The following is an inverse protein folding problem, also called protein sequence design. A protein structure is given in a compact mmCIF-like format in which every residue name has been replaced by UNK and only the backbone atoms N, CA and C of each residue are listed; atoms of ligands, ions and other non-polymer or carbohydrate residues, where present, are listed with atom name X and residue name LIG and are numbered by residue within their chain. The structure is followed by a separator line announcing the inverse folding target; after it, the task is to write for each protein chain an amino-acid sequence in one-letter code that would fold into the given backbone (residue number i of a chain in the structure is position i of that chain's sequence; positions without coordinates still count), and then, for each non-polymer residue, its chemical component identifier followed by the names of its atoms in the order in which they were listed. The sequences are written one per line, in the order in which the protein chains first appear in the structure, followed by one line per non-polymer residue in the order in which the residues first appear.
data_IF_091417654437
#
_entry.id   IF_091417654437
#
_cell.length_a   1.000
_cell.length_b   1.000
_cell.length_c   1.000
_cell.angle_alpha   90.00
_cell.angle_beta   90.00
_cell.angle_gamma   90.00
#
_symmetry.space_group_name_H-M   'P 1'
#
loop_
_entity.id
_entity.type
_entity.pdbx_description
1 polymer ?
#
# COMPACT_ATOMS: atom_id res chain seq x y z
N UNK A 1 -13.24 -3.63 9.82
CA UNK A 1 -13.95 -4.88 9.63
C UNK A 1 -13.49 -5.12 8.14
N UNK A 2 -13.57 -4.48 7.07
CA UNK A 2 -13.53 -4.45 5.96
C UNK A 2 -11.83 -5.79 5.62
N UNK A 3 -10.97 -5.16 6.28
CA UNK A 3 -9.79 -6.30 5.79
C UNK A 3 -9.78 -7.44 6.53
N UNK A 4 -10.55 -7.39 7.60
CA UNK A 4 -10.66 -8.22 8.63
C UNK A 4 -11.19 -9.57 7.55
N UNK A 5 -12.33 -9.04 6.95
CA UNK A 5 -13.52 -9.60 6.27
C UNK A 5 -12.61 -10.06 5.02
N UNK A 6 -12.11 -9.40 4.02
CA UNK A 6 -11.46 -9.91 3.19
C UNK A 6 -10.25 -11.18 3.09
N UNK A 7 -9.26 -10.52 4.61
CA UNK A 7 -8.71 -11.76 5.37
C UNK A 7 -9.79 -13.30 4.88
N UNK A 8 -10.42 -13.10 5.49
CA UNK A 8 -11.27 -14.28 5.99
C UNK A 8 -12.01 -15.20 4.87
N UNK A 9 -12.24 -14.31 4.04
CA UNK A 9 -12.92 -14.27 2.18
C UNK A 9 -11.52 -15.06 1.12
N UNK A 10 -10.79 -14.28 1.59
CA UNK A 10 -9.18 -14.87 0.77
C UNK A 10 -9.39 -14.24 -0.63
N UNK A 11 -9.83 -12.68 0.07
CA UNK A 11 -9.81 -11.71 -1.42
C UNK A 11 -8.68 -11.06 -1.33
N UNK A 12 -8.25 -10.53 -2.97
CA UNK A 12 -7.26 -9.45 -2.84
C UNK A 12 -7.60 -8.25 -3.13
N UNK A 13 -7.18 -7.42 -1.85
CA UNK A 13 -7.24 -6.02 -2.22
C UNK A 13 -6.26 -5.28 -1.91
N UNK A 14 -5.97 -3.96 -2.08
CA UNK A 14 -4.90 -3.33 -2.06
C UNK A 14 -5.48 -2.12 -1.57
N UNK A 15 -4.74 -2.06 -0.38
CA UNK A 15 -5.11 -1.03 -0.04
C UNK A 15 -4.10 0.45 0.37
N UNK A 16 -4.23 1.66 0.01
CA UNK A 16 -3.53 2.89 -0.35
C UNK A 16 -3.81 3.69 0.42
N UNK A 17 -2.87 3.75 1.97
CA UNK A 17 -2.86 4.40 2.96
C UNK A 17 -1.82 5.87 2.74
N UNK A 18 -2.30 7.02 2.27
CA UNK A 18 -1.15 7.94 2.04
C UNK A 18 -1.35 8.87 3.59
N UNK A 19 0.17 8.58 4.38
CA UNK A 19 0.19 8.54 5.58
C UNK A 19 0.45 10.43 5.75
N UNK A 20 -0.29 10.61 6.71
CA UNK A 20 -0.45 12.40 7.08
C UNK A 20 -0.60 12.86 8.64
N UNK A 21 -0.35 13.88 9.03
CA UNK A 21 -0.38 14.28 10.48
C UNK A 21 -1.81 14.02 10.71
N UNK A 22 -2.14 13.30 11.92
CA UNK A 22 -3.31 12.96 12.74
C UNK A 22 -3.65 14.19 13.70
N UNK A 23 -4.39 13.69 14.73
CA UNK A 23 -5.54 12.88 14.25
C UNK A 23 -6.75 13.20 13.62
N UNK A 24 -7.21 12.46 12.71
CA UNK A 24 -8.47 12.50 12.16
C UNK A 24 -8.23 14.06 10.86
N UNK A 25 -8.62 14.56 10.43
CA UNK A 25 -8.30 15.56 9.38
C UNK A 25 -6.68 15.72 9.81
N UNK A 26 -6.68 15.97 10.70
CA UNK A 26 -5.08 16.55 11.34
C UNK A 26 -4.54 17.89 10.59
N UNK A 27 -3.55 17.28 9.78
CA UNK A 27 -2.64 18.07 9.39
C UNK A 27 -2.69 17.55 7.96
N UNK A 28 -3.15 17.79 6.71
CA UNK A 28 -3.14 16.89 5.59
C UNK A 28 -2.35 17.48 4.49
N UNK A 29 -1.32 18.63 4.99
CA UNK A 29 -0.33 19.25 4.16
C UNK A 29 0.69 18.48 4.97
N UNK A 30 0.71 17.99 5.90
CA UNK A 30 2.24 17.64 6.93
C UNK A 30 2.46 16.33 6.76
N UNK A 31 3.77 16.06 6.15
CA UNK A 31 3.83 14.43 6.54
C UNK A 31 4.20 14.13 7.98
N UNK A 32 3.74 12.98 8.24
CA UNK A 32 3.87 11.87 9.39
C UNK A 32 3.78 10.46 9.04
N UNK A 33 4.52 9.85 9.37
CA UNK A 33 4.50 8.29 9.36
C UNK A 33 4.29 7.81 10.46
N UNK A 34 3.06 7.61 10.79
CA UNK A 34 2.86 7.22 12.13
C UNK A 34 1.63 6.14 12.03
N UNK A 35 1.47 5.23 10.98
CA UNK A 35 0.23 4.12 10.66
C UNK A 35 1.26 2.84 10.83
N UNK A 36 2.02 2.65 11.38
CA UNK A 36 2.46 1.34 10.87
C UNK A 36 2.23 -0.02 11.47
N UNK A 37 2.07 0.78 12.88
CA UNK A 37 1.90 -0.03 14.24
C UNK A 37 0.32 -0.33 13.81
N UNK A 38 -0.44 0.51 13.02
CA UNK A 38 -1.93 1.03 13.01
C UNK A 38 -2.09 -0.35 12.34
N UNK A 39 -1.64 -0.33 10.57
CA UNK A 39 -1.41 -1.27 9.55
C UNK A 39 -0.87 -2.45 10.04
N UNK A 40 -0.03 -2.71 11.09
CA UNK A 40 0.20 -4.31 11.25
C UNK A 40 -0.66 -4.88 12.28
N UNK A 41 -1.47 -4.13 13.54
CA UNK A 41 -1.87 -4.47 14.68
C UNK A 41 -2.96 -4.15 14.83
N UNK A 42 -3.80 -2.77 14.06
CA UNK A 42 -4.56 -2.21 14.48
C UNK A 42 -6.27 -2.85 14.22
N UNK A 43 -6.38 -4.57 14.07
CA UNK A 43 -7.42 -5.03 13.85
C UNK A 43 -7.74 -6.50 14.87
N UNK A 44 -8.66 -6.71 14.87
CA UNK A 44 -9.00 -7.66 16.10
C UNK A 44 -9.04 -9.01 15.18
N UNK A 45 -8.90 -9.90 16.31
CA UNK A 45 -8.45 -11.37 16.10
C UNK A 45 -6.90 -11.43 15.15
N UNK A 46 -6.67 -12.56 14.62
CA UNK A 46 -5.36 -12.74 13.97
C UNK A 46 -5.80 -12.63 12.36
N UNK A 47 -5.36 -11.27 11.98
CA UNK A 47 -5.70 -10.79 10.65
C UNK A 47 -3.77 -10.25 9.97
N UNK A 48 -3.09 -11.35 10.04
CA UNK A 48 -1.65 -10.73 9.49
C UNK A 48 -1.80 -10.61 7.77
N UNK A 49 -1.19 -8.98 7.39
CA UNK A 49 -1.74 -8.54 6.43
C UNK A 49 -0.65 -7.97 5.69
N UNK A 50 0.50 -8.02 4.72
CA UNK A 50 2.18 -7.43 3.68
C UNK A 50 1.61 -6.18 3.78
N UNK A 51 2.62 -5.29 4.07
CA UNK A 51 2.91 -4.19 4.22
C UNK A 51 4.33 -3.65 3.47
N UNK A 52 3.76 -2.96 1.98
CA UNK A 52 4.92 -2.04 1.31
C UNK A 52 4.63 -1.05 1.27
N UNK A 53 6.14 -0.43 1.75
CA UNK A 53 6.36 1.02 1.53
C UNK A 53 7.21 1.46 0.51
N UNK A 54 6.99 2.60 -0.38
CA UNK A 54 7.75 2.99 -1.16
C UNK A 54 8.67 3.96 -1.00
N UNK A 55 9.99 3.96 -1.18
CA UNK A 55 11.29 4.65 -0.88
C UNK A 55 11.12 6.51 -1.07
N UNK A 56 10.90 6.54 -2.80
CA UNK A 56 10.98 7.67 -3.51
C UNK A 56 9.56 7.43 -4.46
N UNK A 57 9.17 8.78 -5.16
CA UNK A 57 8.11 8.78 -5.68
C UNK A 57 8.71 8.49 -6.82
N UNK A 58 9.20 8.36 -7.61
CA UNK A 58 9.46 7.28 -8.46
C UNK A 58 8.84 5.79 -8.25
N UNK A 59 9.84 5.31 -7.16
CA UNK A 59 9.61 3.49 -6.73
C UNK A 59 8.06 3.68 -6.08
N UNK A 60 6.96 4.34 -5.68
CA UNK A 60 5.49 4.40 -6.10
C UNK A 60 4.58 3.67 -6.33
N UNK A 61 5.57 4.02 -8.29
CA UNK A 61 5.32 2.95 -9.57
C UNK A 61 5.36 1.80 -9.24
N UNK A 62 6.67 1.33 -8.76
CA UNK A 62 6.92 0.02 -8.47
C UNK A 62 6.33 -0.82 -7.54
N UNK A 63 6.36 -0.33 -5.98
CA UNK A 63 5.68 -0.77 -5.47
C UNK A 63 4.62 -1.08 -5.24
N UNK A 64 3.28 0.04 -5.87
CA UNK A 64 1.82 -0.46 -6.51
C UNK A 64 1.79 -1.53 -7.14
N UNK A 65 2.44 -1.97 -7.86
CA UNK A 65 3.05 -3.65 -8.87
C UNK A 65 2.77 -4.59 -7.67
N UNK A 66 3.73 -4.29 -7.43
CA UNK A 66 4.29 -5.38 -6.13
C UNK A 66 3.43 -5.96 -5.44
N UNK A 67 2.90 -4.63 -4.45
CA UNK A 67 1.74 -4.31 -3.40
C UNK A 67 0.76 -5.50 -4.41
N UNK A 68 0.30 -5.37 -5.46
CA UNK A 68 -0.98 -5.83 -6.37
C UNK A 68 -0.55 -7.14 -6.79
N UNK A 69 1.08 -7.74 -6.88
CA UNK A 69 1.18 -8.88 -7.46
C UNK A 69 1.07 -10.15 -6.01
N UNK A 70 1.60 -9.22 -5.12
CA UNK A 70 1.14 -9.65 -3.52
C UNK A 70 -0.31 -10.25 -2.85
N UNK A 71 -0.86 -9.30 -3.67
CA UNK A 71 -2.33 -9.33 -3.04
C UNK A 71 -3.27 -10.26 -3.98
N UNK A 72 -2.70 -10.50 -5.38
CA UNK A 72 -2.92 -11.34 -6.44
C UNK A 72 -2.76 -12.66 -6.03
N UNK A 73 -1.64 -13.04 -5.75
CA UNK A 73 -0.73 -14.32 -5.68
C UNK A 73 -1.28 -14.90 -4.85
N UNK A 74 -1.26 -14.16 -3.28
CA UNK A 74 -1.91 -15.12 -1.81
C UNK A 74 -2.86 -14.54 -1.64
N UNK A 75 -3.55 -14.56 -2.41
CA UNK A 75 -5.05 -13.86 -2.10
C UNK A 75 -5.52 -13.08 -0.90
N UNK A 76 -4.80 -12.15 -0.40
CA UNK A 76 -4.66 -11.28 0.72
C UNK A 76 -4.80 -9.78 0.73
N UNK A 77 -5.61 -9.23 1.42
CA UNK A 77 -5.36 -7.83 1.58
C UNK A 77 -3.78 -7.79 1.51
N UNK A 78 -3.42 -6.08 0.96
CA UNK A 78 -1.75 -5.56 0.99
C UNK A 78 -2.31 -4.26 1.43
N UNK A 79 -1.25 -3.80 2.46
CA UNK A 79 -1.43 -2.29 2.41
C UNK A 79 -0.45 -2.10 1.78
N UNK A 80 -0.17 -0.54 1.03
CA UNK A 80 0.65 0.22 0.42
C UNK A 80 0.94 1.53 0.85
N UNK A 81 1.40 1.82 2.02
CA UNK A 81 1.99 2.98 3.23
C UNK A 81 2.81 4.02 2.00
N UNK A 82 2.28 4.67 1.88
CA UNK A 82 3.26 5.97 1.20
C UNK A 82 2.96 7.18 2.26
N UNK A 83 3.26 8.58 2.20
CA UNK A 83 3.49 9.53 2.55
C UNK A 83 2.87 11.01 2.18
N UNK A 84 2.88 11.58 2.69
CA UNK A 84 2.79 12.97 1.93
C UNK A 84 3.62 13.74 1.84
N UNK A 85 5.00 13.65 2.01
CA UNK A 85 6.13 13.85 1.44
C UNK A 85 6.13 13.16 -0.04
N UNK A 86 6.31 11.66 -0.36
CA UNK A 86 6.21 11.24 -1.56
C UNK A 86 4.81 11.48 -2.66
N UNK A 87 3.98 11.85 -2.08
CA UNK A 87 2.63 12.35 -2.75
C UNK A 87 2.42 13.66 -3.04
N UNK A 88 3.37 14.22 -3.21
CA UNK A 88 3.86 15.71 -3.14
C UNK A 88 4.95 16.24 -3.89
N UNK A 89 5.78 14.79 -3.74
CA UNK A 89 7.30 15.05 -4.34
C UNK A 89 6.98 14.53 -6.16
N UNK A 90 8.29 14.85 -6.51
CA UNK A 90 8.48 14.71 -7.91
C UNK A 90 10.24 14.37 -7.88
N UNK A 91 10.38 13.95 -9.26
CA UNK A 91 11.66 13.05 -9.52
C UNK A 91 11.74 13.12 -10.92
N UNK A 92 12.77 12.53 -11.73
CA UNK A 92 12.87 12.30 -13.03
C UNK A 92 12.89 10.76 -12.38
N UNK A 93 11.68 10.34 -13.81
CA UNK A 93 11.41 9.06 -13.89
C UNK A 93 10.80 8.26 -15.26
N UNK A 94 11.78 7.28 -15.37
CA UNK A 94 11.18 6.33 -16.89
C UNK A 94 10.36 5.99 -17.08
N UNK A 95 9.27 6.09 -17.87
CA UNK A 95 8.28 4.91 -18.26
C UNK A 95 8.17 3.90 -18.88
N UNK A 96 8.25 2.86 -17.85
CA UNK A 96 8.75 0.99 -18.49
C UNK A 96 7.80 0.96 -19.64
N UNK A 97 8.28 0.36 -20.21
CA UNK A 97 7.57 -0.60 -21.50
C UNK A 97 6.98 -1.63 -21.03
N UNK A 98 5.53 -1.94 -21.60
CA UNK A 98 4.74 -2.98 -21.63
C UNK A 98 5.36 -4.01 -20.76
N UNK A 99 5.99 -5.04 -21.66
CA UNK A 99 7.36 -6.19 -21.78
C UNK A 99 7.71 -5.94 -20.14
N UNK A 100 7.89 -4.87 -20.04
CA UNK A 100 9.16 -4.71 -18.48
C UNK A 100 8.14 -5.07 -17.00
N UNK A 101 6.99 -5.05 -17.52
CA UNK A 101 5.91 -4.89 -15.89
C UNK A 101 5.48 -6.64 -15.71
N UNK A 102 5.46 -6.46 -14.47
CA UNK A 102 4.99 -7.92 -14.03
C UNK A 102 3.85 -8.40 -14.70
N UNK A 103 3.37 -9.65 -14.69
CA UNK A 103 2.31 -10.13 -15.47
C UNK A 103 1.42 -10.46 -14.05
N UNK A 104 0.15 -10.17 -14.18
CA UNK A 104 -0.82 -10.05 -13.29
C UNK A 104 -1.93 -10.49 -13.27
N UNK A 105 -1.96 -11.28 -14.06
CA UNK A 105 -2.92 -12.23 -14.50
C UNK A 105 -3.14 -13.71 -13.25
N UNK A 106 -4.52 -13.57 -12.74
CA UNK A 106 -4.50 -14.99 -11.70
C UNK A 106 -4.79 -16.03 -12.86
N UNK A 107 -4.37 -17.27 -12.28
CA UNK A 107 -4.12 -18.72 -12.62
C UNK A 107 -4.27 -19.50 -11.46
#
# INVERSE_FOLDING_TARGET
ETIGLAVSLELPLLVVAIQRGGPSTGLPTKTEQADLLQAMFGRNGEAPVPIVAPCTPADCFDAALEAARIALTYRTPVFLLSDGYLANGSEPWRIPETEELPDLRVR
#
